data_IF_853242532925
#
_entry.id   IF_853242532925
#
_cell.length_a   1.000
_cell.length_b   1.000
_cell.length_c   1.000
_cell.angle_alpha   90.00
_cell.angle_beta   90.00
_cell.angle_gamma   90.00
#
_symmetry.space_group_name_H-M   'P 1'
#
loop_
_entity.id
_entity.type
_entity.pdbx_description
1 polymer ?
#
# COMPACT_ATOMS: atom_id res chain seq x y z
N UNK A 1 -9.33 -7.14 -31.41
CA UNK A 1 -11.01 -6.88 -30.33
C UNK A 1 -10.19 -6.95 -29.11
N UNK A 2 -11.07 -6.29 -28.42
CA UNK A 2 -10.59 -6.24 -26.67
C UNK A 2 -11.02 -7.24 -25.81
N UNK A 3 -9.62 -8.24 -25.32
CA UNK A 3 -10.41 -9.32 -24.27
C UNK A 3 -10.50 -8.86 -23.06
N UNK A 4 -11.41 -9.20 -22.41
CA UNK A 4 -11.28 -9.43 -20.90
C UNK A 4 -10.52 -10.38 -20.93
N UNK A 5 -9.14 -9.97 -19.79
CA UNK A 5 -8.11 -10.56 -18.76
C UNK A 5 -9.07 -11.79 -18.70
N UNK A 6 -8.48 -13.04 -19.12
CA UNK A 6 -9.25 -14.12 -17.94
C UNK A 6 -8.81 -14.52 -16.46
N UNK A 7 -9.01 -15.35 -15.38
CA UNK A 7 -8.41 -14.87 -13.99
C UNK A 7 -7.52 -15.38 -13.75
N UNK A 8 -7.08 -16.20 -14.65
CA UNK A 8 -5.37 -16.56 -15.07
C UNK A 8 -4.43 -15.55 -15.20
N UNK A 9 -4.39 -14.62 -16.57
CA UNK A 9 -3.91 -13.33 -17.20
C UNK A 9 -4.01 -12.09 -15.84
N UNK A 10 -4.73 -12.44 -15.04
CA UNK A 10 -5.11 -11.24 -13.96
C UNK A 10 -4.26 -11.33 -13.00
N UNK A 11 -4.26 -12.82 -12.24
CA UNK A 11 -3.60 -13.11 -11.19
C UNK A 11 -1.70 -13.12 -11.83
N UNK A 12 -1.56 -13.24 -13.35
CA UNK A 12 0.12 -13.12 -13.50
C UNK A 12 1.14 -12.16 -13.56
N UNK A 13 0.55 -10.60 -13.27
CA UNK A 13 1.07 -9.48 -12.77
C UNK A 13 1.08 -9.69 -11.45
N UNK A 14 0.16 -10.08 -10.59
CA UNK A 14 0.46 -10.03 -9.01
C UNK A 14 1.06 -10.92 -8.56
N UNK A 15 1.01 -12.47 -8.90
CA UNK A 15 1.86 -13.00 -8.52
C UNK A 15 3.14 -13.06 -8.96
N UNK A 16 3.61 -12.11 -10.13
CA UNK A 16 5.10 -12.03 -10.12
C UNK A 16 5.58 -11.17 -9.18
N UNK A 17 4.53 -9.81 -9.07
CA UNK A 17 4.75 -8.77 -7.92
C UNK A 17 5.55 -9.72 -6.94
N UNK A 18 4.84 -10.39 -6.02
CA UNK A 18 4.89 -11.24 -5.05
C UNK A 18 5.86 -11.88 -4.72
N UNK A 19 5.99 -12.66 -5.72
CA UNK A 19 7.52 -13.66 -6.47
C UNK A 19 8.72 -12.72 -5.86
N UNK A 20 8.88 -11.86 -7.19
CA UNK A 20 10.15 -10.77 -7.32
C UNK A 20 10.19 -9.43 -5.94
N UNK A 21 9.53 -9.54 -5.41
CA UNK A 21 9.43 -8.49 -3.75
C UNK A 21 9.95 -9.92 -2.78
N UNK A 22 9.36 -10.73 -2.60
CA UNK A 22 10.00 -11.95 -2.07
C UNK A 22 11.58 -12.25 -2.30
N UNK A 23 11.87 -12.40 -2.93
CA UNK A 23 13.26 -12.75 -3.75
C UNK A 23 13.91 -11.41 -3.15
N UNK A 24 13.58 -10.69 -4.20
CA UNK A 24 14.53 -8.97 -4.08
C UNK A 24 14.64 -8.94 -3.07
N UNK A 25 14.17 -8.70 -2.05
CA UNK A 25 14.23 -8.17 -0.03
C UNK A 25 15.05 -9.63 0.52
N UNK A 26 14.26 -10.28 0.69
CA UNK A 26 14.84 -11.20 1.66
C UNK A 26 16.29 -11.81 1.05
N UNK A 27 16.36 -12.04 -0.48
CA UNK A 27 17.92 -12.40 -0.69
C UNK A 27 18.52 -11.15 -1.38
N UNK A 28 18.25 -10.26 -2.00
CA UNK A 28 19.22 -9.94 -2.41
C UNK A 28 19.17 -8.18 -1.58
N UNK A 29 18.27 -8.36 -0.64
CA UNK A 29 18.36 -6.75 0.23
C UNK A 29 18.24 -5.37 -0.81
N UNK A 30 17.52 -5.40 -1.67
CA UNK A 30 17.22 -4.85 -3.21
C UNK A 30 15.83 -4.12 -2.67
N UNK A 31 16.07 -2.86 -3.19
CA UNK A 31 15.00 -1.90 -2.69
C UNK A 31 13.66 -2.26 -3.80
N UNK A 32 12.70 -2.09 -2.93
CA UNK A 32 11.08 -2.21 -3.57
C UNK A 32 10.74 -1.53 -4.75
N UNK A 33 11.31 -0.32 -5.41
CA UNK A 33 11.21 0.12 -6.45
C UNK A 33 11.53 -0.62 -7.71
N UNK A 34 12.68 -1.35 -7.65
CA UNK A 34 13.18 -2.39 -8.63
C UNK A 34 12.01 -4.11 -9.21
N UNK A 35 11.71 -4.43 -7.75
CA UNK A 35 10.86 -5.44 -8.47
C UNK A 35 9.49 -4.63 -8.70
N UNK A 36 9.30 -3.76 -8.03
CA UNK A 36 7.50 -2.87 -8.63
C UNK A 36 7.76 -2.36 -10.09
N UNK A 37 9.11 -1.96 -10.69
CA UNK A 37 9.08 -1.21 -12.43
C UNK A 37 9.06 -3.23 -12.81
N UNK A 38 10.03 -3.98 -12.60
CA UNK A 38 9.84 -5.22 -13.54
C UNK A 38 8.46 -5.77 -13.45
N UNK A 39 7.42 -5.68 -12.54
CA UNK A 39 6.28 -6.13 -12.38
C UNK A 39 5.17 -5.07 -13.00
N UNK A 40 5.55 -3.56 -13.25
CA UNK A 40 4.56 -2.97 -13.94
C UNK A 40 5.30 -2.84 -15.81
N UNK A 41 6.48 -3.57 -15.63
CA UNK A 41 6.40 -3.65 -17.06
C UNK A 41 5.90 -5.03 -17.99
N UNK A 42 6.19 -5.95 -16.99
CA UNK A 42 4.77 -7.56 -17.28
C UNK A 42 3.14 -6.86 -17.28
N UNK A 43 3.09 -5.98 -16.49
CA UNK A 43 1.75 -5.97 -16.70
C UNK A 43 1.14 -4.93 -17.64
N UNK A 44 2.19 -4.03 -18.42
CA UNK A 44 2.03 -3.56 -19.45
C UNK A 44 2.14 -4.12 -20.90
N UNK A 45 3.20 -5.20 -20.55
CA UNK A 45 3.12 -5.88 -22.00
C UNK A 45 1.93 -7.15 -21.77
N UNK A 46 1.62 -7.46 -20.73
CA UNK A 46 -0.13 -7.62 -20.72
C UNK A 46 -1.22 -7.25 -21.31
N UNK A 47 -1.26 -6.01 -20.94
CA UNK A 47 -2.13 -5.12 -20.91
C UNK A 47 -2.33 -4.98 -22.71
N UNK A 48 -0.94 -4.58 -23.16
CA UNK A 48 -0.68 -4.54 -24.08
C UNK A 48 -1.32 -6.12 -25.43
N UNK A 49 -0.77 -7.32 -24.60
CA UNK A 49 -1.29 -8.19 -25.56
C UNK A 49 -2.99 -9.03 -25.77
N UNK A 50 -3.50 -7.92 -24.18
CA UNK A 50 -4.79 -8.45 -24.45
C UNK A 50 -5.90 -7.07 -25.23
N UNK A 51 -5.08 -6.27 -25.74
CA UNK A 51 -5.50 -5.39 -27.00
C UNK A 51 -6.14 -4.08 -26.00
N UNK A 52 -5.14 -3.59 -24.93
CA UNK A 52 -5.36 -2.36 -24.61
C UNK A 52 -4.25 -1.55 -25.06
N UNK A 53 -5.25 -0.12 -25.19
CA UNK A 53 -4.57 1.07 -25.63
C UNK A 53 -3.15 1.90 -24.86
N UNK A 54 -2.40 2.03 -25.12
CA UNK A 54 -1.10 3.14 -24.23
C UNK A 54 -2.62 4.03 -22.94
N UNK A 55 -3.41 4.24 -23.52
CA UNK A 55 -4.24 5.13 -23.31
C UNK A 55 -5.06 5.27 -22.40
N UNK A 56 -5.37 3.98 -22.49
CA UNK A 56 -6.40 3.46 -21.86
C UNK A 56 -5.73 3.10 -20.39
N UNK A 57 -4.81 2.75 -20.40
CA UNK A 57 -3.87 2.29 -19.45
C UNK A 57 -3.62 3.43 -18.47
N UNK A 58 -2.61 4.51 -19.33
CA UNK A 58 -2.51 5.45 -18.72
C UNK A 58 -3.74 6.22 -17.73
N UNK A 59 -5.04 5.69 -18.06
CA UNK A 59 -5.88 6.81 -17.78
C UNK A 59 -6.29 5.73 -16.35
N UNK A 60 -6.37 4.47 -16.78
CA UNK A 60 -6.68 3.85 -15.68
C UNK A 60 -5.58 3.80 -14.28
N UNK A 61 -4.20 3.78 -14.78
CA UNK A 61 -3.06 4.60 -14.31
C UNK A 61 -3.62 5.59 -13.20
N UNK A 62 -3.73 6.72 -14.05
CA UNK A 62 -4.50 8.29 -13.17
C UNK A 62 -5.27 7.54 -12.30
N UNK A 63 -6.54 7.46 -13.04
CA UNK A 63 -7.87 7.03 -12.11
C UNK A 63 -7.53 6.52 -10.67
N UNK A 64 -6.58 5.40 -10.76
CA UNK A 64 -6.09 4.56 -9.47
C UNK A 64 -4.96 5.47 -8.57
N UNK A 65 -4.23 6.69 -9.13
CA UNK A 65 -3.48 7.77 -8.33
C UNK A 65 -4.17 8.47 -7.87
N UNK A 66 -5.21 8.98 -8.20
CA UNK A 66 -6.11 10.16 -7.82
C UNK A 66 -6.51 9.83 -6.12
N UNK A 67 -7.48 8.67 -5.63
CA UNK A 67 -7.65 8.44 -4.54
C UNK A 67 -6.65 7.92 -3.66
N UNK A 68 -5.47 7.48 -4.57
CA UNK A 68 -4.45 6.77 -3.25
C UNK A 68 -3.62 7.88 -2.97
N UNK A 69 -3.54 9.16 -3.66
CA UNK A 69 -3.02 10.61 -3.44
C UNK A 69 -3.62 11.19 -2.25
N UNK A 70 -5.26 11.41 -2.05
CA UNK A 70 -6.13 11.60 -1.09
C UNK A 70 -5.78 10.88 0.08
N UNK A 71 -5.74 9.54 0.07
CA UNK A 71 -5.31 8.44 1.25
C UNK A 71 -4.03 8.98 1.89
N UNK A 72 -2.93 9.30 0.94
CA UNK A 72 -1.62 9.72 1.43
C UNK A 72 -1.90 11.12 2.31
N UNK A 73 -2.31 11.89 1.88
CA UNK A 73 -2.52 13.43 2.58
C UNK A 73 -3.02 13.23 3.54
N UNK A 74 -4.38 12.28 3.83
CA UNK A 74 -4.98 11.77 5.34
C UNK A 74 -3.97 11.17 6.14
N UNK A 75 -3.31 10.19 5.77
CA UNK A 75 -1.76 9.63 6.26
C UNK A 75 -0.83 10.56 7.26
N UNK A 76 -0.56 11.55 6.24
CA UNK A 76 0.21 12.30 6.75
C UNK A 76 0.10 13.02 7.69
N UNK A 77 -1.78 13.57 7.76
CA UNK A 77 -1.93 14.66 8.63
C UNK A 77 -2.25 13.71 10.31
N UNK A 78 -2.80 12.39 9.71
CA UNK A 78 -3.06 11.31 11.30
C UNK A 78 -1.44 10.79 11.35
N UNK A 79 -0.51 11.11 11.09
CA UNK A 79 0.84 10.86 11.71
C UNK A 79 1.01 12.17 12.52
N UNK A 80 1.19 13.18 12.02
CA UNK A 80 1.77 14.62 12.82
C UNK A 80 0.77 14.51 13.57
N UNK A 81 -0.27 14.53 13.59
CA UNK A 81 -1.68 14.68 14.95
C UNK A 81 -1.10 13.72 16.09
N UNK A 82 -0.97 12.52 15.50
CA UNK A 82 -0.29 11.11 16.73
C UNK A 82 0.85 11.21 17.36
N UNK A 83 2.07 12.14 16.36
CA UNK A 83 3.50 13.11 16.63
C UNK A 83 3.42 14.12 17.70
N UNK A 84 2.33 14.77 17.44
CA UNK A 84 1.95 15.58 18.41
C UNK A 84 1.29 15.51 20.01
N UNK A 85 0.56 14.60 19.71
CA UNK A 85 0.30 14.06 21.01
C UNK A 85 0.76 13.14 21.78
N UNK A 86 1.80 12.63 21.16
CA UNK A 86 2.96 11.90 22.05
C UNK A 86 3.59 12.88 22.69
N UNK A 87 4.07 14.04 22.15
CA UNK A 87 4.97 14.88 22.73
C UNK A 87 4.38 15.54 23.78
N UNK A 88 2.75 15.79 23.38
CA UNK A 88 2.25 16.83 24.60
C UNK A 88 1.91 15.93 25.57
N UNK A 89 2.00 14.73 25.30
CA UNK A 89 1.64 13.66 26.53
C UNK A 89 -0.06 13.35 26.70
N UNK A 90 -0.43 14.20 25.78
CA UNK A 90 -1.93 13.26 25.35
C UNK A 90 -2.48 12.01 25.41
N UNK A 91 -1.80 10.81 24.70
CA UNK A 91 -1.96 9.60 24.16
C UNK A 91 -1.26 8.83 25.52
N UNK A 92 0.12 9.30 26.21
CA UNK A 92 0.55 8.59 27.29
C UNK A 92 -0.69 8.61 28.66
N UNK A 93 -1.13 9.73 28.66
CA UNK A 93 -1.93 10.56 29.53
C UNK A 93 -3.24 9.50 29.47
N UNK A 94 -3.69 9.70 28.23
CA UNK A 94 -5.47 8.55 28.25
C UNK A 94 -5.14 7.22 28.51
N UNK A 95 -3.54 6.46 28.13
CA UNK A 95 -3.77 5.41 28.26
C UNK A 95 -3.24 4.82 30.23
N UNK A 96 -2.48 5.73 30.46
CA UNK A 96 -2.64 6.18 32.22
C UNK A 96 -3.61 5.98 32.99
N UNK A 97 -4.93 6.92 32.82
CA UNK A 97 -6.35 7.19 32.67
C UNK A 97 -7.14 6.08 33.17
N UNK A 98 -7.03 5.22 31.70
CA UNK A 98 -7.35 4.38 31.15
C UNK A 98 -7.43 3.39 31.52
N UNK A 99 -5.87 2.78 32.19
CA UNK A 99 -5.87 1.82 33.09
C UNK A 99 -6.61 2.07 34.69
N UNK A 100 -6.04 3.31 35.01
CA UNK A 100 -6.83 3.36 36.43
C UNK A 100 -8.35 3.23 36.61
N UNK A 101 -8.91 3.49 35.28
CA UNK A 101 -10.38 3.31 35.32
C UNK A 101 -10.61 2.04 34.95
N UNK A 102 -10.15 0.48 34.35
CA UNK A 102 -10.09 -0.45 33.90
C UNK A 102 -9.39 -1.80 35.34
N UNK A 103 -8.05 -0.27 36.10
CA UNK A 103 -8.05 -0.89 37.20
C UNK A 103 -8.32 0.14 38.59
N UNK A 104 -9.59 -0.28 39.16
CA UNK A 104 -8.86 0.79 40.36
C UNK A 104 -8.77 -0.04 41.16
N UNK A 105 -8.54 -1.36 41.62
CA UNK A 105 -9.02 -2.31 42.59
C UNK A 105 -7.52 -3.23 43.12
N UNK A 106 -6.57 -2.91 41.91
CA UNK A 106 -5.12 -4.18 42.11
C UNK A 106 -3.88 -3.16 42.67
N UNK A 107 -4.18 -1.86 43.10
CA UNK A 107 -3.01 -1.14 44.06
C UNK A 107 -3.52 -0.86 45.42
N UNK A 108 -3.80 -1.96 45.68
CA UNK A 108 -3.20 -2.15 47.18
C UNK A 108 -2.61 -3.20 48.06
#
# INVERSE_FOLDING_TARGET
MKRKPTLVEALLPIVFLIVIIAVGILKYGADPQIPLLMATIVAAALGKYLGYTWSEMEKGIVETILPATQAILIQMIIGVIIGTWIVAGIVPTMIYYGLQIISPGFFC
#
